data_IF_033523676326
#
_entry.id   IF_033523676326
#
_cell.length_a   1.000
_cell.length_b   1.000
_cell.length_c   1.000
_cell.angle_alpha   90.00
_cell.angle_beta   90.00
_cell.angle_gamma   90.00
#
_symmetry.space_group_name_H-M   'P 1'
#
loop_
_entity.id
_entity.type
_entity.pdbx_description
1 polymer ?
#
# COMPACT_ATOMS: atom_id res chain seq x y z
N UNK A 1 -21.30 -12.19 4.18
CA UNK A 1 -20.29 -13.10 5.49
C UNK A 1 -20.01 -11.69 6.11
N UNK A 2 -19.94 -11.43 7.10
CA UNK A 2 -20.00 -10.22 8.31
C UNK A 2 -18.26 -9.49 8.31
N UNK A 3 -17.97 -8.39 8.62
CA UNK A 3 -16.83 -8.02 8.65
C UNK A 3 -15.83 -8.76 9.33
N UNK A 4 -16.37 -9.45 10.93
CA UNK A 4 -15.60 -10.44 11.62
C UNK A 4 -14.89 -11.32 10.70
N UNK A 5 -16.24 -12.15 10.17
CA UNK A 5 -15.85 -13.47 9.38
C UNK A 5 -14.37 -13.17 8.39
N UNK A 6 -15.23 -12.23 7.64
CA UNK A 6 -14.18 -11.61 6.53
C UNK A 6 -12.60 -11.40 7.26
N UNK A 7 -12.46 -10.67 8.05
CA UNK A 7 -10.93 -10.72 8.92
C UNK A 7 -10.32 -12.03 9.28
N UNK A 8 -11.34 -12.83 10.22
CA UNK A 8 -10.63 -13.96 10.41
C UNK A 8 -10.06 -14.66 9.12
N UNK A 9 -10.86 -14.86 8.15
CA UNK A 9 -10.81 -15.59 6.66
C UNK A 9 -9.25 -14.78 6.23
N UNK A 10 -9.33 -13.22 6.18
CA UNK A 10 -7.87 -12.95 5.81
C UNK A 10 -6.87 -12.96 6.42
N UNK A 11 -6.98 -12.78 7.93
CA UNK A 11 -5.53 -13.29 8.68
C UNK A 11 -5.63 -14.66 8.98
N UNK A 12 -6.06 -15.51 9.02
CA UNK A 12 -6.18 -16.88 8.82
C UNK A 12 -5.45 -17.73 7.67
N UNK A 13 -5.88 -17.30 6.42
CA UNK A 13 -5.77 -17.89 5.29
C UNK A 13 -5.40 -17.32 4.57
N UNK A 14 -5.62 -16.32 4.18
CA UNK A 14 -4.72 -15.11 2.97
C UNK A 14 -4.35 -13.79 3.56
N UNK A 15 -3.59 -14.09 4.32
CA UNK A 15 -2.65 -13.00 4.97
C UNK A 15 -1.67 -12.53 4.40
N UNK A 16 -0.83 -13.73 3.73
CA UNK A 16 0.24 -13.48 2.66
C UNK A 16 -0.03 -13.87 1.19
N UNK A 17 0.10 -12.90 0.57
CA UNK A 17 -0.08 -12.90 -0.73
C UNK A 17 0.75 -12.16 -1.78
N UNK A 18 1.91 -12.65 -1.37
CA UNK A 18 3.66 -12.61 -1.75
C UNK A 18 3.95 -13.21 -3.25
N UNK A 19 3.35 -14.18 -3.02
CA UNK A 19 3.26 -15.28 -4.41
C UNK A 19 2.66 -15.31 -5.49
N UNK A 20 2.88 -16.13 -6.27
CA UNK A 20 1.91 -16.24 -7.44
C UNK A 20 0.88 -17.00 -7.10
N UNK A 21 1.02 -18.15 -6.74
CA UNK A 21 0.07 -19.50 -5.48
C UNK A 21 -0.35 -18.31 -4.42
N UNK A 22 -0.05 -17.51 -4.03
CA UNK A 22 -0.67 -16.74 -2.89
C UNK A 22 -1.58 -16.29 -3.04
N UNK A 23 -1.33 -15.90 -4.32
CA UNK A 23 -1.97 -14.52 -4.82
C UNK A 23 -3.38 -14.67 -5.81
N UNK A 24 -2.58 -16.74 -6.28
CA UNK A 24 -3.87 -17.01 -7.00
C UNK A 24 -5.17 -17.59 -6.00
N UNK A 25 -4.42 -18.23 -5.04
CA UNK A 25 -5.64 -18.46 -3.57
C UNK A 25 -6.48 -17.58 -3.29
N UNK A 26 -5.98 -16.32 -3.33
CA UNK A 26 -6.77 -15.16 -2.76
C UNK A 26 -7.50 -14.69 -3.97
N UNK A 27 -7.24 -15.03 -5.01
CA UNK A 27 -8.03 -14.16 -6.35
C UNK A 27 -9.32 -14.88 -6.43
N UNK A 28 -8.62 -16.36 -6.43
CA UNK A 28 -10.09 -17.46 -6.42
C UNK A 28 -10.96 -17.61 -5.17
N UNK A 29 -10.32 -17.01 -4.24
CA UNK A 29 -11.65 -17.11 -3.24
C UNK A 29 -12.41 -15.32 -2.73
N UNK A 30 -11.39 -14.32 -3.77
CA UNK A 30 -12.26 -13.20 -3.81
C UNK A 30 -13.65 -12.67 -4.85
N UNK A 31 -12.98 -14.07 -5.76
CA UNK A 31 -14.17 -14.37 -6.99
C UNK A 31 -15.26 -14.76 -6.54
N UNK A 32 -15.04 -15.89 -5.79
CA UNK A 32 -16.29 -17.06 -4.91
C UNK A 32 -16.85 -15.75 -4.37
N UNK A 33 -16.19 -15.12 -3.41
CA UNK A 33 -17.01 -14.01 -2.21
C UNK A 33 -17.86 -12.81 -2.96
N UNK A 34 -17.32 -12.34 -4.21
CA UNK A 34 -18.07 -11.40 -4.94
C UNK A 34 -18.93 -11.99 -5.58
N UNK A 35 -19.26 -13.11 -5.94
CA UNK A 35 -20.32 -13.93 -6.97
C UNK A 35 -21.24 -14.17 -5.69
N UNK A 36 -21.22 -14.21 -4.28
CA UNK A 36 -21.82 -14.48 -3.03
C UNK A 36 -22.57 -12.62 -3.19
N UNK A 37 -21.78 -12.33 -3.11
CA UNK A 37 -22.69 -10.90 -3.07
C UNK A 37 -23.05 -10.33 -4.08
N UNK A 38 -23.32 -11.09 -5.31
CA UNK A 38 -23.97 -10.51 -6.52
C UNK A 38 -22.75 -9.19 -7.44
N UNK A 39 -21.85 -8.96 -6.99
CA UNK A 39 -21.21 -8.25 -7.44
C UNK A 39 -20.03 -8.41 -8.60
N UNK A 40 -20.49 -8.00 -10.00
CA UNK A 40 -19.49 -8.45 -10.91
C UNK A 40 -17.92 -8.42 -10.71
N UNK A 41 -16.81 -9.06 -11.25
CA UNK A 41 -15.38 -8.69 -11.05
C UNK A 41 -14.75 -9.41 -12.41
N UNK A 42 -13.72 -8.83 -12.45
CA UNK A 42 -12.71 -9.13 -13.60
C UNK A 42 -11.37 -8.52 -13.34
N UNK A 43 -10.59 -9.95 -13.59
CA UNK A 43 -9.09 -9.95 -13.10
C UNK A 43 -8.42 -9.36 -14.30
N UNK A 44 -7.69 -8.62 -14.17
CA UNK A 44 -7.18 -7.90 -15.57
C UNK A 44 -5.67 -7.96 -15.16
N UNK A 45 -5.08 -9.09 -16.17
CA UNK A 45 -3.54 -8.95 -16.52
C UNK A 45 -2.54 -8.27 -17.00
N UNK A 46 -2.16 -7.31 -16.70
CA UNK A 46 -1.20 -7.21 -17.30
C UNK A 46 0.59 -7.45 -17.30
N UNK A 47 1.37 -6.74 -17.65
CA UNK A 47 2.88 -6.64 -17.90
C UNK A 47 3.69 -5.64 -18.44
N UNK A 48 4.05 -4.68 -17.43
CA UNK A 48 4.60 -3.75 -17.25
C UNK A 48 6.10 -3.94 -17.47
N UNK A 49 6.73 -4.16 -16.17
CA UNK A 49 8.14 -4.63 -15.66
C UNK A 49 7.65 -6.34 -15.03
N UNK A 50 6.70 -6.30 -14.00
CA UNK A 50 6.42 -7.45 -13.69
C UNK A 50 4.63 -7.70 -13.90
N UNK A 51 4.61 -9.67 -14.08
CA UNK A 51 3.08 -9.58 -14.04
C UNK A 51 2.10 -8.95 -12.80
N UNK A 52 1.07 -8.30 -13.47
CA UNK A 52 0.18 -7.78 -11.96
C UNK A 52 -0.90 -8.15 -12.60
N UNK A 53 -1.64 -8.30 -11.57
CA UNK A 53 -3.61 -9.16 -11.91
C UNK A 53 -4.33 -8.26 -10.76
N UNK A 54 -4.91 -7.05 -11.65
CA UNK A 54 -5.76 -6.19 -10.64
C UNK A 54 -6.90 -6.69 -10.74
N UNK A 55 -7.51 -6.73 -9.24
CA UNK A 55 -8.76 -7.25 -9.06
C UNK A 55 -9.76 -6.32 -9.46
N UNK A 56 -10.75 -6.24 -10.35
CA UNK A 56 -11.69 -5.07 -10.63
C UNK A 56 -13.06 -5.33 -9.94
N UNK A 57 -14.09 -4.70 -9.44
CA UNK A 57 -15.46 -4.75 -9.03
C UNK A 57 -16.39 -3.80 -10.00
N UNK A 58 -17.07 -4.11 -10.30
CA UNK A 58 -18.23 -3.03 -10.95
C UNK A 58 -17.79 -2.60 -11.86
N UNK A 59 -18.04 -1.31 -12.38
CA UNK A 59 -18.29 -0.52 -13.89
C UNK A 59 -17.04 0.90 -13.44
N UNK A 60 -15.87 0.54 -13.65
CA UNK A 60 -14.86 2.00 -13.29
C UNK A 60 -14.69 2.75 -14.24
N UNK A 61 -15.01 2.40 -15.58
CA UNK A 61 -14.97 3.59 -16.61
C UNK A 61 -16.51 4.21 -16.50
N UNK A 62 -17.34 3.93 -15.97
CA UNK A 62 -18.40 4.84 -15.15
C UNK A 62 -19.09 5.53 -14.20
N UNK A 63 -17.89 4.82 -13.40
CA UNK A 63 -17.99 5.38 -11.69
C UNK A 63 -17.15 6.72 -11.55
N UNK A 64 -18.20 7.40 -10.56
CA UNK A 64 -17.66 9.01 -9.77
C UNK A 64 -16.45 8.45 -8.72
N UNK A 65 -16.83 7.62 -8.43
CA UNK A 65 -15.50 7.13 -7.44
C UNK A 65 -15.27 5.80 -7.09
N UNK A 66 -13.70 5.65 -7.05
CA UNK A 66 -13.03 4.57 -7.21
C UNK A 66 -12.63 4.14 -5.63
N UNK A 67 -13.01 3.19 -5.23
CA UNK A 67 -12.91 2.99 -3.90
C UNK A 67 -11.27 1.78 -4.00
N UNK A 68 -9.73 1.99 -3.60
CA UNK A 68 -8.79 0.92 -3.89
C UNK A 68 -8.24 0.54 -2.89
N UNK A 69 -7.36 -0.77 -3.00
CA UNK A 69 -6.35 -0.71 -1.70
C UNK A 69 -5.94 -1.78 -2.39
N UNK A 70 -4.23 -2.05 -2.37
CA UNK A 70 -3.26 -3.03 -3.01
C UNK A 70 -3.76 -4.14 -1.66
N UNK A 71 -3.37 -5.59 -2.65
CA UNK A 71 -3.80 -7.11 -1.98
C UNK A 71 -2.30 -7.69 -1.81
N UNK A 72 -1.28 -7.02 -2.55
CA UNK A 72 -0.24 -7.70 -2.37
C UNK A 72 0.64 -7.46 -1.28
N UNK A 73 1.47 -8.29 -0.74
CA UNK A 73 2.05 -7.77 0.37
C UNK A 73 3.48 -8.21 0.52
N UNK A 74 4.28 -7.57 1.34
CA UNK A 74 5.96 -7.05 1.59
C UNK A 74 6.81 -8.08 1.48
N UNK A 75 7.80 -7.74 1.18
CA UNK A 75 9.27 -8.32 2.11
C UNK A 75 9.43 -7.91 3.42
N UNK A 76 9.76 -8.55 4.09
CA UNK A 76 9.87 -8.75 5.53
C UNK A 76 11.41 -8.04 5.67
N UNK A 77 10.98 -7.05 6.20
CA UNK A 77 12.47 -6.46 6.78
C UNK A 77 12.89 -6.20 7.87
N UNK A 78 14.12 -6.30 8.30
CA UNK A 78 14.73 -6.66 9.44
C UNK A 78 15.08 -5.86 10.19
N UNK A 79 15.43 -4.67 10.21
CA UNK A 79 14.94 -3.11 10.77
C UNK A 79 13.53 -2.86 11.19
N UNK A 80 13.76 -1.60 11.65
CA UNK A 80 12.44 -0.98 12.53
C UNK A 80 12.08 -0.09 11.14
N UNK A 81 10.75 0.24 10.48
CA UNK A 81 10.57 0.36 9.84
C UNK A 81 9.52 1.93 10.36
N UNK A 82 9.55 2.87 10.11
CA UNK A 82 8.74 4.14 10.79
C UNK A 82 8.46 5.55 9.72
N UNK A 83 7.59 5.30 9.29
CA UNK A 83 6.79 6.49 8.47
C UNK A 83 6.27 7.58 9.26
N UNK A 84 6.57 8.59 9.04
CA UNK A 84 6.06 9.92 9.64
C UNK A 84 4.95 11.20 8.70
N UNK A 85 4.16 10.14 8.26
CA UNK A 85 3.84 11.45 6.73
C UNK A 85 3.62 12.91 6.84
N UNK A 86 3.33 13.48 8.15
CA UNK A 86 3.15 14.94 8.64
C UNK A 86 4.41 15.32 8.95
N UNK A 87 5.78 14.95 9.35
CA UNK A 87 6.99 15.14 9.67
C UNK A 87 8.08 14.86 8.36
N UNK A 88 8.57 15.88 7.79
CA UNK A 88 8.97 15.95 6.35
C UNK A 88 10.33 15.67 6.97
N UNK A 89 10.88 16.60 8.04
CA UNK A 89 12.51 15.81 8.46
C UNK A 89 12.44 14.79 8.73
N UNK A 90 11.43 14.05 9.64
CA UNK A 90 11.69 12.63 9.96
C UNK A 90 11.61 11.85 8.42
N UNK A 91 10.35 12.09 8.04
CA UNK A 91 10.27 11.09 7.03
C UNK A 91 11.63 11.38 5.86
N UNK A 92 12.50 12.01 5.79
CA UNK A 92 13.70 12.50 4.72
C UNK A 92 14.69 11.64 5.18
N UNK A 93 14.42 11.98 6.85
CA UNK A 93 15.66 11.85 7.49
C UNK A 93 15.54 9.39 7.18
N UNK A 94 14.23 9.30 7.70
CA UNK A 94 14.02 7.41 7.36
C UNK A 94 14.77 7.34 5.76
N UNK A 95 14.36 8.39 5.09
CA UNK A 95 14.56 7.50 3.24
C UNK A 95 16.11 7.61 3.19
N UNK A 96 16.69 8.51 3.79
CA UNK A 96 18.41 8.91 3.75
C UNK A 96 18.92 7.31 4.37
N UNK A 97 18.09 6.99 5.33
CA UNK A 97 19.22 5.90 6.26
C UNK A 97 19.29 4.50 5.24
N UNK A 98 17.67 4.57 4.51
CA UNK A 98 17.12 3.53 4.06
C UNK A 98 17.78 3.51 2.25
N UNK A 99 17.97 4.66 2.16
CA UNK A 99 19.70 4.82 1.00
C UNK A 99 20.74 4.22 1.37
N UNK A 100 21.19 5.04 2.93
CA UNK A 100 22.29 4.74 2.92
C UNK A 100 22.78 3.10 3.25
N UNK A 101 21.78 2.20 3.65
CA UNK A 101 22.20 1.24 3.75
C UNK A 101 21.84 -0.13 2.49
N UNK A 102 21.06 0.77 1.10
CA UNK A 102 21.67 0.12 0.10
C UNK A 102 23.06 0.27 -0.59
N UNK A 103 23.48 1.44 -0.27
CA UNK A 103 24.71 1.94 -0.28
C UNK A 103 26.12 1.66 0.46
N UNK A 104 25.46 1.41 1.90
CA UNK A 104 27.02 0.50 2.49
C UNK A 104 26.45 -1.27 1.75
N UNK A 105 25.68 -1.46 1.33
CA UNK A 105 25.64 -2.87 1.38
C UNK A 105 26.75 -2.97 -0.27
N UNK A 106 26.46 -2.15 -1.36
CA UNK A 106 27.30 -2.18 -2.23
C UNK A 106 28.44 -1.81 -2.29
N UNK A 107 29.03 -0.65 -0.81
CA UNK A 107 30.25 -0.70 -0.79
C UNK A 107 31.31 -1.59 -0.48
N UNK A 108 30.38 -2.07 1.02
CA UNK A 108 30.86 -3.68 1.39
C UNK A 108 31.03 -4.51 0.34
N UNK A 109 30.65 -4.82 -0.38
CA UNK A 109 30.79 -5.56 -1.90
C UNK A 109 31.99 -5.50 -2.59
N UNK A 110 31.91 -3.88 -3.09
CA UNK A 110 32.93 -3.11 -3.47
C UNK A 110 34.69 -3.78 -2.90
N UNK A 111 34.08 -3.40 -1.60
CA UNK A 111 34.92 -3.19 -1.01
C UNK A 111 36.04 -4.79 -0.78
N UNK A 112 35.03 -5.46 -0.30
CA UNK A 112 35.51 -6.97 -0.19
C UNK A 112 35.91 -7.92 -1.70
N UNK A 113 35.48 -7.26 -2.63
CA UNK A 113 36.29 -7.57 -4.04
C UNK A 113 37.34 -6.89 -4.24
N UNK A 114 37.47 -5.65 -3.92
CA UNK A 114 39.05 -5.17 -3.76
C UNK A 114 39.74 -5.99 -2.93
N UNK A 115 39.37 -6.35 -1.56
CA UNK A 115 40.29 -7.10 -0.63
C UNK A 115 40.73 -8.11 -1.02
N UNK A 116 40.16 -9.29 -1.96
CA UNK A 116 40.35 -10.20 -2.51
C UNK A 116 41.14 -10.03 -4.14
N UNK A 117 40.98 -9.37 -4.90
CA UNK A 117 41.13 -9.62 -6.22
C UNK A 117 43.08 -8.32 -6.09
N UNK A 118 43.45 -7.63 -5.04
CA UNK A 118 44.23 -7.00 -5.15
C UNK A 118 45.60 -7.18 -5.13
N UNK A 119 46.92 -7.06 -5.80
CA UNK A 119 47.55 -7.51 -5.83
C UNK A 119 47.71 -9.34 -7.15
N UNK A 120 46.23 -9.35 -6.96
CA UNK A 120 46.31 -11.12 -7.73
C UNK A 120 45.98 -10.16 -9.71
N UNK A 121 45.61 -9.50 -9.49
CA UNK A 121 45.12 -8.80 -10.91
C UNK A 121 45.27 -7.47 -11.43
N UNK A 122 45.65 -6.81 -12.77
CA UNK A 122 45.82 -5.88 -13.09
C UNK A 122 44.65 -5.05 -12.39
N UNK A 123 45.70 -3.93 -12.08
CA UNK A 123 44.94 -2.73 -11.10
C UNK A 123 43.59 -2.04 -11.82
N UNK A 124 43.42 -2.39 -13.35
CA UNK A 124 42.25 -1.66 -13.60
C UNK A 124 41.44 -2.94 -14.16
N UNK A 125 41.67 -4.20 -14.02
CA UNK A 125 40.01 -5.49 -13.60
C UNK A 125 40.23 -5.27 -12.52
N UNK A 126 40.71 -4.95 -11.40
CA UNK A 126 40.70 -4.99 -9.78
C UNK A 126 39.36 -3.43 -9.44
N UNK A 127 39.87 -2.44 -9.96
CA UNK A 127 38.95 -1.22 -10.25
C UNK A 127 37.69 -1.42 -11.16
N UNK A 128 37.66 -2.38 -11.96
CA UNK A 128 36.38 -2.81 -12.32
C UNK A 128 35.54 -3.62 -11.59
N UNK A 129 36.03 -5.01 -11.43
CA UNK A 129 35.47 -5.80 -10.47
C UNK A 129 35.06 -5.34 -9.02
N UNK A 130 35.54 -4.45 -8.60
CA UNK A 130 35.08 -3.88 -7.11
C UNK A 130 33.71 -2.96 -7.81
N UNK A 131 33.91 -2.03 -9.17
CA UNK A 131 32.73 -1.36 -9.08
C UNK A 131 31.49 -2.15 -9.52
N UNK A 132 31.72 -3.32 -10.11
CA UNK A 132 30.32 -4.62 -10.62
C UNK A 132 30.28 -4.69 -9.13
N UNK A 133 30.92 -5.50 -8.56
CA UNK A 133 30.88 -6.00 -6.92
C UNK A 133 29.52 -4.56 -6.20
N UNK A 134 30.12 -3.71 -5.93
CA UNK A 134 29.37 -2.30 -5.45
C UNK A 134 28.17 -2.21 -6.34
N UNK A 135 28.23 -2.21 -7.45
CA UNK A 135 26.85 -2.18 -8.17
C UNK A 135 25.83 -3.13 -7.63
N UNK A 136 26.62 -4.70 -8.10
CA UNK A 136 25.82 -5.72 -7.52
C UNK A 136 25.07 -6.02 -6.10
N UNK A 137 26.12 -5.27 -5.43
CA UNK A 137 25.89 -5.12 -4.05
C UNK A 137 24.72 -4.19 -3.69
N UNK A 138 24.58 -3.15 -3.98
CA UNK A 138 23.24 -2.03 -3.92
C UNK A 138 21.82 -3.05 -4.44
N UNK A 139 22.03 -3.39 -5.83
CA UNK A 139 21.00 -4.05 -6.39
C UNK A 139 20.45 -5.42 -5.28
N UNK A 140 21.64 -6.19 -5.01
CA UNK A 140 20.60 -7.28 -4.32
C UNK A 140 20.23 -6.58 -3.04
N UNK A 141 20.65 -5.76 -2.34
CA UNK A 141 20.06 -5.12 -1.06
C UNK A 141 18.48 -4.55 -1.31
N UNK A 142 18.76 -3.45 -2.68
CA UNK A 142 17.26 -3.37 -3.11
C UNK A 142 16.33 -4.19 -3.44
N UNK A 143 16.72 -4.84 -4.02
CA UNK A 143 16.02 -6.90 -4.34
C UNK A 143 15.27 -7.37 -2.64
N UNK A 144 16.17 -7.61 -1.63
CA UNK A 144 15.74 -8.13 -0.83
C UNK A 144 14.78 -7.48 0.04
N UNK A 145 14.81 -6.20 -0.18
CA UNK A 145 14.08 -5.05 0.53
C UNK A 145 12.81 -5.31 -0.93
N UNK A 146 12.70 -5.59 -1.43
CA UNK A 146 11.44 -5.25 -2.28
C UNK A 146 10.74 -6.95 -2.65
N UNK A 147 11.65 -7.97 -3.15
CA UNK A 147 11.60 -9.19 -3.56
C UNK A 147 11.91 -10.10 -2.41
N UNK A 148 12.68 -9.76 -1.50
CA UNK A 148 12.97 -10.54 -0.10
C UNK A 148 11.99 -11.70 0.24
N UNK A 149 12.18 -12.58 1.09
CA UNK A 149 11.44 -13.35 2.03
C UNK A 149 10.12 -12.80 2.32
N UNK A 150 8.44 -13.29 2.23
CA UNK A 150 7.79 -12.31 2.51
C UNK A 150 7.59 -12.17 4.02
N UNK A 151 6.88 -11.56 4.42
CA UNK A 151 6.72 -10.64 5.82
C UNK A 151 5.72 -11.80 6.51
N UNK A 152 5.71 -12.15 7.48
CA UNK A 152 5.12 -13.42 8.43
C UNK A 152 3.60 -12.28 8.74
N UNK A 153 3.54 -11.17 8.97
CA UNK A 153 1.99 -10.54 9.87
C UNK A 153 1.92 -9.58 8.55
N UNK A 154 1.27 -9.03 8.19
CA UNK A 154 0.84 -7.92 7.22
C UNK A 154 -0.97 -8.01 7.32
N UNK A 155 -0.94 -7.76 8.85
CA UNK A 155 -2.58 -7.31 9.38
C UNK A 155 -2.74 -6.02 8.72
N UNK A 156 -1.70 -4.71 9.11
CA UNK A 156 -1.95 -3.37 8.70
C UNK A 156 -1.76 -3.26 7.36
N UNK A 157 -0.72 -3.69 6.99
CA UNK A 157 0.20 -3.29 5.54
C UNK A 157 -0.29 -4.59 4.21
N UNK A 158 -0.72 -4.74 3.73
CA UNK A 158 -2.18 -4.05 4.09
C UNK A 158 -3.62 -4.67 3.94
N UNK A 159 -3.66 -5.60 4.57
CA UNK A 159 -4.94 -6.79 4.51
C UNK A 159 -6.26 -5.61 5.56
N UNK A 160 -5.72 -4.77 6.00
CA UNK A 160 -6.65 -4.08 6.67
C UNK A 160 -7.66 -2.94 5.02
N UNK A 161 -6.85 -2.48 4.03
CA UNK A 161 -7.32 -2.14 3.30
C UNK A 161 -8.03 -3.22 2.45
N UNK A 162 -7.34 -4.15 1.86
CA UNK A 162 -8.57 -5.46 1.59
C UNK A 162 -9.64 -5.57 2.44
N UNK A 163 -9.24 -5.69 3.75
CA UNK A 163 -10.83 -6.34 4.83
C UNK A 163 -12.21 -4.69 4.69
N UNK A 164 -11.54 -3.90 4.19
CA UNK A 164 -12.47 -2.59 4.35
C UNK A 164 -13.14 -2.46 2.78
N UNK A 165 -11.92 -3.17 1.81
CA UNK A 165 -12.79 -2.81 0.54
C UNK A 165 -13.80 -3.99 0.26
N UNK A 166 -13.81 -5.66 0.87
CA UNK A 166 -14.06 -6.31 0.39
C UNK A 166 -15.90 -5.88 1.80
N UNK A 167 -15.39 -5.77 2.86
CA UNK A 167 -17.01 -5.25 3.53
C UNK A 167 -17.70 -3.49 3.29
N UNK A 168 -17.06 -2.98 2.32
CA UNK A 168 -17.15 -1.63 1.85
C UNK A 168 -18.33 -1.97 0.42
N UNK A 169 -17.36 -3.07 -0.29
CA UNK A 169 -18.37 -3.74 -1.45
C UNK A 169 -20.18 -4.25 -0.57
N UNK A 170 -19.94 -5.00 0.28
CA UNK A 170 -20.83 -5.43 0.79
C UNK A 170 -22.04 -4.46 1.46
N UNK A 171 -21.78 -3.11 1.81
CA UNK A 171 -22.37 -1.96 2.45
C UNK A 171 -22.64 -1.19 1.57
N UNK A 172 -21.83 -1.23 0.06
CA UNK A 172 -22.40 -0.08 -0.80
C UNK A 172 -22.89 -0.79 -1.96
N UNK A 173 -23.61 -1.85 -1.54
CA UNK A 173 -23.79 -2.61 -3.01
C UNK A 173 -25.27 -1.90 -3.35
N UNK A 174 -25.51 -1.75 -5.10
CA UNK A 174 -26.29 -1.16 -5.13
C UNK A 174 -26.17 0.74 -5.06
N UNK A 175 -25.31 1.16 -4.65
CA UNK A 175 -24.69 2.64 -4.41
C UNK A 175 -24.04 3.05 -6.03
N UNK A 176 -25.01 3.81 -6.89
CA UNK A 176 -24.49 4.23 -8.14
C UNK A 176 -23.14 4.93 -8.09
N UNK A 177 -22.36 4.70 -9.12
CA UNK A 177 -21.63 5.44 -9.49
C UNK A 177 -20.05 5.19 -8.82
N UNK A 178 -20.12 3.57 -7.49
CA UNK A 178 -18.85 3.42 -7.09
C UNK A 178 -18.21 1.85 -7.80
N UNK A 179 -17.32 2.10 -7.64
CA UNK A 179 -16.43 0.80 -7.95
C UNK A 179 -15.32 0.54 -7.12
N UNK A 180 -14.36 -0.46 -6.99
CA UNK A 180 -13.61 -1.28 -5.94
C UNK A 180 -13.03 -1.80 -7.35
N UNK A 181 -11.37 -1.67 -6.65
CA UNK A 181 -10.44 -2.10 -7.57
C UNK A 181 -9.20 -2.51 -6.29
N UNK A 182 -8.89 -3.96 -6.32
CA UNK A 182 -7.89 -4.71 -5.66
C UNK A 182 -6.55 -4.29 -6.28
N UNK A 183 -5.54 -3.28 -6.20
CA UNK A 183 -4.28 -3.30 -6.81
C UNK A 183 -3.22 -4.50 -6.32
N UNK A 184 -2.70 -4.78 -7.47
CA UNK A 184 -1.04 -5.95 -7.24
C UNK A 184 0.16 -4.77 -7.07
N UNK A 185 0.97 -5.66 -6.99
CA UNK A 185 2.65 -5.45 -6.88
C UNK A 185 2.49 -3.86 -6.79
N UNK A 186 1.90 -3.04 -5.46
CA UNK A 186 2.62 -1.96 -4.80
C UNK A 186 3.23 -1.87 -4.41
N UNK A 187 3.52 -3.20 -3.75
CA UNK A 187 5.36 -3.43 -2.89
C UNK A 187 6.71 -3.30 -3.42
N UNK A 188 6.24 -3.79 -5.05
CA UNK A 188 7.21 -3.78 -6.04
C UNK A 188 7.68 -2.71 -6.81
N UNK A 189 6.62 -1.18 -6.65
CA UNK A 189 6.84 -0.11 -7.08
C UNK A 189 5.44 0.37 -8.14
N UNK A 190 4.30 -0.15 -7.28
CA UNK A 190 3.05 0.76 -7.87
C UNK A 190 2.58 0.05 -9.20
N UNK A 191 3.20 -1.17 -9.66
CA UNK A 191 2.91 -1.33 -10.93
C UNK A 191 1.40 -2.18 -11.26
N UNK A 192 0.89 -2.05 -9.84
CA UNK A 192 -1.00 -2.77 -10.71
C UNK A 192 -1.69 -1.64 -10.61
N UNK A 193 -1.39 -0.10 -10.17
CA UNK A 193 -1.97 0.74 -10.35
C UNK A 193 -1.82 2.03 -11.68
N UNK A 194 -0.41 1.51 -11.99
CA UNK A 194 0.34 2.24 -13.42
C UNK A 194 -0.40 1.42 -14.76
N UNK A 195 -0.82 -0.03 -13.95
CA UNK A 195 -1.13 -0.90 -15.10
C UNK A 195 -2.39 -0.66 -15.03
N UNK A 196 -3.59 -0.21 -14.35
CA UNK A 196 -5.12 0.30 -14.19
C UNK A 196 -5.05 1.69 -15.08
N UNK A 197 -4.03 2.33 -14.25
CA UNK A 197 -3.95 4.18 -15.16
C UNK A 197 -3.85 3.74 -16.84
N UNK A 198 -3.36 2.66 -17.20
CA UNK A 198 -2.87 2.44 -18.95
C UNK A 198 -4.05 2.03 -19.52
N UNK A 199 -5.04 1.13 -18.60
CA UNK A 199 -5.36 0.35 -18.85
C UNK A 199 -6.78 1.48 -19.25
N UNK A 200 -7.73 2.39 -18.34
CA UNK A 200 -8.34 3.27 -17.88
C UNK A 200 -8.32 4.08 -17.88
N UNK A 201 -7.60 4.98 -18.67
CA UNK A 201 -6.89 6.13 -18.61
C UNK A 201 -8.21 7.36 -18.06
N UNK A 202 -9.26 7.16 -18.25
CA UNK A 202 -10.52 8.12 -18.47
C UNK A 202 -11.02 7.91 -16.78
N UNK A 203 -11.26 6.47 -16.61
CA UNK A 203 -11.78 6.24 -14.92
C UNK A 203 -10.33 6.25 -14.05
N UNK A 204 -8.84 6.87 -14.27
CA UNK A 204 -7.87 6.98 -13.35
C UNK A 204 -8.14 8.66 -12.92
N UNK A 205 -8.77 9.51 -14.00
CA UNK A 205 -9.21 10.96 -13.74
C UNK A 205 -9.80 11.06 -12.77
N UNK A 206 -11.05 10.22 -12.27
CA UNK A 206 -11.82 10.16 -11.41
C UNK A 206 -11.51 10.09 -10.05
N UNK A 207 -12.28 10.65 -9.23
CA UNK A 207 -11.87 10.57 -7.85
C UNK A 207 -11.85 9.12 -7.35
N UNK A 208 -10.62 9.22 -6.90
CA UNK A 208 -9.97 8.01 -5.95
C UNK A 208 -9.95 8.10 -4.46
N UNK A 209 -10.20 6.75 -3.69
CA UNK A 209 -9.89 7.08 -2.94
C UNK A 209 -8.98 5.30 -2.06
N UNK A 210 -7.86 5.90 -1.88
CA UNK A 210 -7.04 4.51 -1.52
C UNK A 210 -7.04 4.16 -0.05
N UNK A 211 -7.19 2.84 0.43
CA UNK A 211 -7.34 2.49 1.75
C UNK A 211 -5.48 1.53 1.83
N UNK A 212 -4.65 2.47 2.98
CA UNK A 212 -3.48 1.59 2.93
C UNK A 212 -3.21 2.22 4.29
N UNK A 213 -2.71 0.27 4.89
CA UNK A 213 -2.44 0.74 6.54
C UNK A 213 -3.43 1.37 7.31
N UNK A 214 -4.71 1.24 7.50
CA UNK A 214 -6.15 1.87 8.37
C UNK A 214 -6.59 1.08 9.50
N UNK A 215 -5.56 -0.35 9.91
CA UNK A 215 -5.76 -1.17 10.88
C UNK A 215 -4.83 -0.95 12.27
N UNK A 216 -4.05 0.18 12.32
CA UNK A 216 -3.01 -0.04 13.52
C UNK A 216 -2.39 1.92 13.59
N UNK A 217 -3.66 2.37 14.30
CA UNK A 217 -3.55 3.69 14.95
C UNK A 217 -4.76 4.36 15.43
N UNK A 218 -4.60 5.52 16.22
CA UNK A 218 -5.77 6.34 16.58
C UNK A 218 -6.31 7.24 16.02
N UNK A 219 -5.26 7.76 15.60
CA UNK A 219 -5.77 9.05 14.34
C UNK A 219 -5.92 8.79 13.06
N UNK A 220 -7.31 8.78 12.38
CA UNK A 220 -7.14 8.83 11.01
C UNK A 220 -6.42 9.79 9.93
N UNK A 221 -5.76 9.81 9.04
CA UNK A 221 -5.53 10.38 8.11
C UNK A 221 -6.17 10.68 7.07
N UNK A 222 -6.30 11.48 6.54
CA UNK A 222 -7.08 12.07 5.25
C UNK A 222 -6.56 12.65 4.18
N UNK A 223 -5.30 12.27 3.16
CA UNK A 223 -4.40 12.62 2.86
C UNK A 223 -4.69 12.27 1.18
N UNK A 224 -3.53 13.61 0.29
CA UNK A 224 -3.44 12.64 -1.08
C UNK A 224 -3.28 14.20 -2.09
N UNK A 225 -3.23 13.80 -3.19
CA UNK A 225 -2.88 14.79 -4.39
C UNK A 225 -3.88 16.02 -4.56
N UNK A 226 -3.22 17.66 -4.64
CA UNK A 226 -4.48 18.63 -4.15
C UNK A 226 -5.28 18.59 -5.38
N UNK A 227 -5.44 18.06 -6.56
CA UNK A 227 -6.61 17.85 -7.59
C UNK A 227 -7.91 16.83 -6.48
N UNK A 228 -7.18 15.61 -5.62
CA UNK A 228 -8.36 15.17 -4.96
C UNK A 228 -8.69 15.73 -3.83
N UNK A 229 -8.05 16.41 -2.90
CA UNK A 229 -8.17 17.19 -1.92
C UNK A 229 -9.20 18.32 -2.44
N UNK A 230 -9.61 18.94 -3.16
CA UNK A 230 -10.14 19.77 -3.80
C UNK A 230 -11.53 19.23 -4.23
N UNK A 231 -12.06 18.17 -4.10
CA UNK A 231 -12.84 17.58 -4.86
C UNK A 231 -14.30 17.73 -3.49
N UNK A 232 -15.18 17.87 -4.18
CA UNK A 232 -16.52 17.65 -3.69
C UNK A 232 -16.69 16.74 -2.47
N UNK A 233 -16.11 14.97 -3.25
CA UNK A 233 -16.19 14.23 -2.14
C UNK A 233 -15.34 14.18 -1.41
N UNK A 234 -14.17 14.36 -1.28
CA UNK A 234 -13.13 14.79 -0.64
C UNK A 234 -13.42 15.69 0.94
N UNK A 235 -14.05 16.62 0.42
CA UNK A 235 -14.83 17.44 1.50
C UNK A 235 -16.08 16.51 2.06
N UNK A 236 -17.06 16.12 1.26
CA UNK A 236 -17.82 15.44 2.48
C UNK A 236 -16.99 14.38 2.90
N UNK A 237 -15.91 13.63 2.94
CA UNK A 237 -15.23 12.79 3.94
C UNK A 237 -14.63 13.74 4.79
N UNK A 238 -13.70 14.50 4.60
CA UNK A 238 -13.31 15.11 5.93
C UNK A 238 -14.67 15.56 6.80
N UNK A 239 -15.74 15.90 6.64
CA UNK A 239 -16.57 16.19 7.33
C UNK A 239 -16.95 15.05 8.07
N UNK A 240 -17.58 14.02 7.38
CA UNK A 240 -17.62 12.63 8.14
C UNK A 240 -16.63 12.17 8.49
N UNK A 241 -15.33 12.69 8.63
CA UNK A 241 -14.47 11.82 9.16
C UNK A 241 -14.40 12.90 10.79
N UNK A 242 -14.70 13.79 10.67
CA UNK A 242 -14.81 14.65 11.62
C UNK A 242 -15.99 14.65 12.86
N UNK A 243 -17.33 14.01 11.99
CA UNK A 243 -18.22 13.98 12.48
C UNK A 243 -18.12 12.17 13.35
N UNK A 244 -18.02 11.46 12.57
CA UNK A 244 -17.91 10.22 13.35
C UNK A 244 -16.52 9.68 13.91
N UNK A 245 -15.63 9.90 13.18
CA UNK A 245 -14.31 9.35 13.72
C UNK A 245 -14.29 9.30 15.52
N UNK A 246 -14.70 10.35 16.12
CA UNK A 246 -14.74 10.78 17.63
C UNK A 246 -15.78 9.57 18.22
N UNK A 247 -17.19 8.91 17.72
CA UNK A 247 -17.67 8.24 18.05
C UNK A 247 -17.04 6.27 18.68
N UNK A 248 -15.89 6.53 17.48
CA UNK A 248 -14.88 5.57 17.75
C UNK A 248 -13.83 5.59 18.34
N UNK A 249 -13.54 6.81 19.32
CA UNK A 249 -12.58 7.33 19.91
C UNK A 249 -11.36 7.64 19.04
N UNK A 250 -11.44 7.98 17.78
CA UNK A 250 -10.20 8.72 16.89
C UNK A 250 -10.54 9.83 16.64
N UNK A 251 -9.10 9.81 16.86
CA UNK A 251 -8.51 11.44 16.22
C UNK A 251 -9.11 11.26 14.85
N UNK A 252 -9.03 12.60 14.09
CA UNK A 252 -8.77 12.97 12.39
C UNK A 252 -7.62 14.00 12.56
N UNK A 253 -7.46 13.96 11.17
CA UNK A 253 -6.26 14.42 10.64
C UNK A 253 -6.13 14.67 9.32
N UNK A 254 -6.32 15.73 8.42
CA UNK A 254 -6.04 15.51 6.73
C UNK A 254 -5.01 16.90 6.48
N UNK A 255 -4.35 16.33 5.33
CA UNK A 255 -3.41 16.94 4.43
C UNK A 255 -3.67 17.05 3.37
N UNK A 256 -2.52 17.72 2.45
CA UNK A 256 -2.27 17.82 0.88
C UNK A 256 -0.95 17.51 0.81
N UNK A 257 -0.43 16.94 -0.41
CA UNK A 257 0.61 16.45 -0.75
C UNK A 257 1.64 18.09 -1.45
N UNK A 258 2.59 18.73 -1.04
CA UNK A 258 3.58 17.74 -0.11
C UNK A 258 3.87 18.21 1.12
N UNK A 259 3.02 18.85 1.72
CA UNK A 259 3.19 18.89 3.64
C UNK A 259 3.07 17.63 4.24
N UNK A 260 1.71 16.51 3.60
CA UNK A 260 1.52 15.59 4.38
C UNK A 260 2.33 14.68 2.82
N UNK A 261 3.13 13.73 2.95
CA UNK A 261 3.87 12.84 2.05
C UNK A 261 3.46 11.33 2.53
N UNK A 262 2.55 10.47 1.94
CA UNK A 262 1.62 8.99 1.74
C UNK A 262 2.27 8.49 0.67
N UNK A 263 3.29 7.97 0.30
CA UNK A 263 3.83 6.80 -0.72
C UNK A 263 2.73 5.97 -0.81
N UNK A 264 1.96 5.58 -1.66
CA UNK A 264 1.14 4.84 -2.01
C UNK A 264 0.58 5.06 -3.44
N UNK A 265 -0.76 3.78 -3.75
CA UNK A 265 -1.14 3.86 -5.41
C UNK A 265 -1.90 5.16 -5.63
N UNK A 266 -2.42 5.76 -4.59
CA UNK A 266 -3.12 7.38 -4.68
C UNK A 266 -2.29 8.55 -5.62
N UNK A 267 -1.17 7.93 -5.20
CA UNK A 267 0.42 9.98 -5.81
C UNK A 267 0.14 9.51 -7.16
N UNK A 268 -0.09 8.18 -7.79
CA UNK A 268 -0.40 8.06 -9.13
C UNK A 268 -1.54 8.71 -10.12
N UNK A 269 -2.20 9.17 -9.52
CA UNK A 269 -3.63 9.23 -9.44
C UNK A 269 -4.16 10.74 -9.53
N UNK A 270 -4.56 12.04 -10.16
CA UNK A 270 -4.62 13.33 -10.23
C UNK A 270 -5.66 13.55 -9.22
N UNK A 271 -6.22 12.77 -8.90
CA UNK A 271 -7.53 13.32 -8.24
C UNK A 271 -7.37 11.94 -6.59
N UNK A 272 -6.23 11.69 -7.00
CA UNK A 272 -6.28 10.64 -5.73
C UNK A 272 -6.26 11.46 -4.20
N UNK A 273 -6.71 10.31 -3.36
CA UNK A 273 -6.92 10.52 -2.06
C UNK A 273 -6.47 9.49 -1.50
N UNK A 274 -5.73 9.42 0.36
CA UNK A 274 -5.83 7.78 0.55
C UNK A 274 -5.96 8.28 2.07
N UNK A 275 -6.67 6.89 2.61
CA UNK A 275 -6.67 7.04 3.96
C UNK A 275 -5.61 5.95 4.95
N UNK A 276 -5.26 6.48 5.86
CA UNK A 276 -4.31 5.71 7.00
C UNK A 276 -4.99 6.11 8.44
N UNK A 277 -4.36 5.20 9.17
CA UNK A 277 -4.40 5.25 10.65
C UNK A 277 -2.53 5.05 11.45
N UNK A 278 -2.87 6.24 12.07
CA UNK A 278 -1.75 6.56 12.32
C UNK A 278 -1.88 6.81 14.31
N UNK A 279 -0.04 6.32 15.01
CA UNK A 279 -0.21 6.61 16.03
C UNK A 279 0.63 7.80 16.69
N UNK A 280 0.76 8.01 17.87
CA UNK A 280 1.02 9.14 18.12
C UNK A 280 0.49 10.18 18.77
N UNK A 281 1.03 11.47 19.33
CA UNK A 281 0.39 12.65 19.86
C UNK A 281 1.00 13.90 19.35
N UNK A 282 2.17 13.95 18.67
CA UNK A 282 2.97 14.97 18.28
C UNK A 282 3.53 14.89 17.14
N UNK A 283 4.04 13.83 17.13
CA UNK A 283 4.38 13.20 15.89
C UNK A 283 3.76 12.20 15.63
N UNK A 284 3.10 12.00 14.32
CA UNK A 284 1.94 10.90 13.77
C UNK A 284 3.13 10.09 12.82
N UNK A 285 3.07 8.60 13.45
CA UNK A 285 3.60 7.93 12.42
C UNK A 285 3.04 6.35 12.67
N UNK A 286 3.74 5.44 11.32
CA UNK A 286 3.77 3.61 11.78
C UNK A 286 4.89 3.42 12.02
N UNK A 287 5.27 2.43 12.63
CA UNK A 287 6.18 1.75 13.32
C UNK A 287 6.21 0.22 13.49
N UNK A 288 5.45 -0.53 12.40
CA UNK A 288 5.31 -1.73 12.27
C UNK A 288 5.08 -2.72 11.12
N UNK A 289 4.55 -1.48 10.05
CA UNK A 289 4.71 -1.92 8.56
C UNK A 289 6.26 -2.69 8.03
N UNK A 290 6.01 -3.58 7.33
CA UNK A 290 7.20 -4.05 6.20
C UNK A 290 8.09 -4.84 7.71
N UNK A 291 7.59 -5.20 8.83
CA UNK A 291 8.35 -5.62 9.86
C UNK A 291 7.48 -7.69 10.48
N UNK A 292 7.84 -8.26 11.52
CA UNK A 292 7.35 -9.21 11.65
C UNK A 292 6.41 -8.40 12.92
N UNK A 293 5.70 -7.36 13.40
CA UNK A 293 5.55 -6.68 14.13
C UNK A 293 4.11 -6.37 13.52
N UNK A 294 3.49 -6.43 12.56
CA UNK A 294 2.59 -5.87 11.65
C UNK A 294 1.46 -7.20 11.47
N UNK A 295 1.07 -7.14 13.33
CA UNK A 295 0.16 -7.91 13.69
C UNK A 295 -1.27 -7.36 14.09
N UNK A 296 -1.13 -6.19 13.73
CA UNK A 296 -2.58 -5.41 14.44
C UNK A 296 -3.78 -5.00 13.46
N UNK A 297 -4.32 -5.45 13.56
CA UNK A 297 -6.06 -4.43 12.91
C UNK A 297 -7.49 -4.70 13.62
N UNK A 298 -7.15 -2.91 14.10
CA UNK A 298 -8.59 -2.89 14.76
C UNK A 298 -9.31 -2.77 14.09
N UNK A 299 -11.05 -4.00 14.86
CA UNK A 299 -11.85 -3.79 13.72
C UNK A 299 -12.29 -2.41 14.05
N UNK A 300 -12.49 -1.68 15.07
CA UNK A 300 -12.86 -0.52 14.81
C UNK A 300 -12.85 0.78 13.91
N UNK A 301 -11.73 0.51 13.55
CA UNK A 301 -10.87 1.66 12.40
C UNK A 301 -11.83 1.20 11.09
N UNK A 302 -11.76 -0.28 10.76
CA UNK A 302 -12.47 -0.90 9.68
C UNK A 302 -14.11 -0.10 9.97
N UNK A 303 -14.75 -0.05 10.95
CA UNK A 303 -15.98 -0.11 11.02
C UNK A 303 -15.83 1.71 11.18
N UNK A 304 -15.55 2.31 11.59
CA UNK A 304 -15.64 4.01 11.32
C UNK A 304 -15.28 4.25 10.31
N UNK A 305 -14.44 3.65 9.56
CA UNK A 305 -13.96 3.88 7.57
C UNK A 305 -15.60 3.29 7.05
N UNK A 306 -15.86 2.48 7.62
CA UNK A 306 -17.57 1.88 6.35
C UNK A 306 -18.47 2.99 6.58
N UNK A 307 -18.73 3.45 8.09
CA UNK A 307 -19.94 4.42 8.52
C UNK A 307 -19.30 5.62 7.80
N UNK A 308 -18.19 6.15 7.64
CA UNK A 308 -17.91 7.58 6.72
C UNK A 308 -17.94 7.82 4.98
N UNK A 309 -17.64 5.98 4.87
CA UNK A 309 -17.91 5.72 3.28
C UNK A 309 -19.35 6.00 2.83
N UNK A 310 -20.18 5.30 3.88
CA UNK A 310 -21.93 5.96 3.42
C UNK A 310 -21.99 7.24 3.18
N UNK A 311 -21.30 8.46 3.55
CA UNK A 311 -21.72 9.53 2.95
C UNK A 311 -20.97 10.01 1.77
N UNK A 312 -20.39 9.25 1.21
CA UNK A 312 -19.44 9.36 -0.20
C UNK A 312 -20.53 9.72 -0.95
#
# INVERSE_FOLDING_TARGET
MDTNALRETLLGKYQLRKTEKQKSAFIDWVKTYADEIGIPVIVEESRIFVRSRNIVFGDVDSARVILTAHYDTCARMLLPNFSTPGNLPLFVLEQTFLTLLIVLGGWLAGWGAGALLRGAVHPIVCGLACLLAGVLGSALVLYLMLVGPANPHTANDNTSGVLLILAAMQRLKGKPGVAFVLFDNEEKGLFGSLAFIKAHGQAARRFLVNFDCVGDGNTLLLTGMKGGMRMPQAKRLMAAMEEIAPEYGMKTVSGVFPKWIYPSDQMLFPRGTAFAALKGKRVLYMDRIHTARDTMLEQRNVECLLDILEKI
#
